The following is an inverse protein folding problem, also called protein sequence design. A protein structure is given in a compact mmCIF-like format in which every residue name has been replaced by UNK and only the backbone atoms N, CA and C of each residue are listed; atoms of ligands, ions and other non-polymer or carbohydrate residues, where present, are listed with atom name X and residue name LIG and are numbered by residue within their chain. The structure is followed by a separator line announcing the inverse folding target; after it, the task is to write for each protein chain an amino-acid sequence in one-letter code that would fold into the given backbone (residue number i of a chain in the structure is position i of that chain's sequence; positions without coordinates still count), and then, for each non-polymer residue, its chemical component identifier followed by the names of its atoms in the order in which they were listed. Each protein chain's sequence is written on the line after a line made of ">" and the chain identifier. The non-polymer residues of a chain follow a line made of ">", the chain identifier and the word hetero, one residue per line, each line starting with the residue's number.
data_IF_142752063738
#
_entry.id   IF_142752063738
#
_cell.length_a   1.000
_cell.length_b   1.000
_cell.length_c   1.000
_cell.angle_alpha   90.00
_cell.angle_beta   90.00
_cell.angle_gamma   90.00
#
_symmetry.space_group_name_H-M   'P 1'
#
loop_
_entity.id
_entity.type
_entity.pdbx_description
1 polymer ?
#
# COMPACT_ATOMS: atom_id res chain seq x y z
N UNK A 1 8.44 -14.41 31.43
CA UNK A 1 10.23 -14.31 31.74
C UNK A 1 10.49 -15.34 32.55
N UNK A 2 9.28 -15.71 33.45
CA UNK A 2 9.50 -16.58 34.61
C UNK A 2 9.48 -17.97 34.28
N UNK A 3 8.50 -18.25 32.93
CA UNK A 3 8.54 -19.18 32.27
C UNK A 3 9.87 -19.57 31.22
N UNK A 4 10.50 -18.67 30.65
CA UNK A 4 11.16 -18.82 30.11
C UNK A 4 12.74 -19.40 30.57
N UNK A 5 12.74 -18.62 31.94
CA UNK A 5 13.79 -18.95 32.69
C UNK A 5 14.14 -20.56 33.27
N UNK A 6 12.71 -20.87 33.36
CA UNK A 6 12.08 -22.45 33.61
C UNK A 6 12.70 -23.21 32.41
N UNK A 7 12.06 -23.05 31.32
CA UNK A 7 12.59 -23.54 30.42
C UNK A 7 14.15 -23.14 29.58
N UNK A 8 14.88 -22.64 29.93
CA UNK A 8 16.44 -22.69 29.97
C UNK A 8 17.02 -23.33 31.48
N UNK A 9 16.30 -23.67 32.36
CA UNK A 9 16.96 -24.32 33.55
C UNK A 9 16.73 -25.46 32.68
N UNK A 10 15.95 -26.22 32.72
CA UNK A 10 15.64 -27.75 32.46
C UNK A 10 16.68 -28.32 30.77
N UNK A 11 16.62 -27.19 29.98
CA UNK A 11 17.21 -27.38 28.77
C UNK A 11 18.72 -27.43 29.04
N UNK A 12 19.40 -26.22 29.98
CA UNK A 12 20.74 -26.32 30.34
C UNK A 12 20.79 -26.99 31.94
N UNK A 13 19.74 -28.22 32.10
CA UNK A 13 20.37 -29.41 33.40
C UNK A 13 20.40 -28.40 34.48
N UNK A 14 19.88 -27.12 34.86
CA UNK A 14 20.19 -26.04 36.10
C UNK A 14 19.25 -27.01 37.38
N UNK A 15 20.08 -27.53 38.33
CA UNK A 15 19.22 -27.78 39.76
C UNK A 15 18.80 -26.33 40.24
N UNK A 16 17.53 -26.82 40.95
CA UNK A 16 15.99 -26.07 41.63
C UNK A 16 16.94 -25.29 42.18
N UNK A 17 18.09 -25.03 43.28
CA UNK A 17 18.47 -23.85 44.26
C UNK A 17 19.05 -22.79 42.78
N UNK A 18 19.87 -23.16 42.03
CA UNK A 18 20.45 -22.09 40.83
C UNK A 18 19.12 -21.50 39.92
N UNK A 19 18.27 -22.41 39.94
CA UNK A 19 17.28 -22.07 39.16
C UNK A 19 16.40 -20.67 40.26
N UNK A 20 16.33 -21.21 41.64
CA UNK A 20 15.58 -20.13 42.44
C UNK A 20 15.88 -19.12 42.43
N UNK A 21 17.91 -18.58 42.98
CA UNK A 21 18.74 -18.06 42.88
C UNK A 21 18.39 -16.94 41.59
N UNK A 22 18.55 -17.22 40.35
CA UNK A 22 18.43 -16.69 39.07
C UNK A 22 17.43 -15.80 38.90
N UNK A 23 16.05 -16.57 39.80
CA UNK A 23 14.37 -16.26 39.38
C UNK A 23 14.78 -15.11 40.30
N UNK A 24 15.23 -15.08 41.83
CA UNK A 24 15.12 -13.97 43.11
C UNK A 24 15.78 -13.02 42.55
N UNK A 25 17.28 -13.11 41.77
CA UNK A 25 18.17 -11.97 41.48
C UNK A 25 17.52 -11.38 40.67
N UNK A 26 16.78 -11.56 39.32
CA UNK A 26 15.86 -10.77 38.26
C UNK A 26 14.44 -10.31 38.88
N UNK A 27 13.83 -10.62 39.64
CA UNK A 27 12.89 -10.12 40.49
C UNK A 27 13.43 -9.26 41.57
N UNK A 28 14.38 -9.09 41.94
CA UNK A 28 14.91 -7.97 42.78
C UNK A 28 15.55 -6.85 42.27
N UNK A 29 15.79 -7.18 40.89
CA UNK A 29 16.28 -5.62 40.39
C UNK A 29 15.35 -5.55 39.35
N UNK A 30 14.79 -4.50 38.98
CA UNK A 30 13.60 -4.16 38.42
C UNK A 30 14.22 -3.75 36.51
N UNK A 31 15.56 -3.27 36.46
CA UNK A 31 15.87 -3.31 35.37
C UNK A 31 16.14 -4.31 34.71
N UNK A 32 17.05 -5.23 35.66
CA UNK A 32 17.17 -6.81 34.86
C UNK A 32 16.16 -7.90 34.41
N UNK A 33 14.82 -7.44 35.57
CA UNK A 33 13.24 -7.77 34.79
C UNK A 33 12.90 -7.30 33.56
N UNK A 34 13.37 -5.95 33.51
CA UNK A 34 12.67 -5.01 31.90
C UNK A 34 13.89 -5.76 31.09
N UNK A 35 14.82 -6.08 31.44
CA UNK A 35 15.94 -6.28 29.84
C UNK A 35 15.97 -8.24 29.70
N UNK A 36 15.15 -8.78 30.84
CA UNK A 36 14.92 -9.94 30.11
C UNK A 36 13.52 -10.11 29.53
N UNK A 37 12.39 -9.26 29.97
CA UNK A 37 11.32 -8.85 29.40
C UNK A 37 11.18 -8.72 27.75
N UNK A 38 12.48 -7.11 27.73
CA UNK A 38 12.74 -7.21 26.39
C UNK A 38 12.86 -7.87 25.30
N UNK A 39 13.98 -8.92 25.92
CA UNK A 39 14.68 -9.77 25.26
C UNK A 39 13.99 -10.98 24.87
N UNK A 40 13.21 -11.75 25.71
CA UNK A 40 12.44 -12.51 25.31
C UNK A 40 11.15 -12.23 24.41
N UNK A 41 10.83 -11.35 24.47
CA UNK A 41 9.59 -10.48 23.07
C UNK A 41 10.37 -10.49 22.40
N UNK A 42 11.93 -9.58 22.16
CA UNK A 42 11.87 -9.80 20.61
C UNK A 42 12.56 -11.28 20.28
N UNK A 43 12.61 -12.39 20.97
CA UNK A 43 12.56 -13.29 20.53
C UNK A 43 11.75 -14.06 19.85
N UNK A 44 10.44 -13.70 20.64
CA UNK A 44 9.11 -14.59 20.14
C UNK A 44 8.89 -13.57 18.55
N UNK A 45 9.00 -12.53 18.90
CA UNK A 45 8.96 -11.46 17.45
C UNK A 45 9.50 -12.06 16.62
N UNK A 46 10.90 -12.38 16.47
CA UNK A 46 12.24 -12.77 15.60
C UNK A 46 11.76 -14.21 15.18
N UNK A 47 11.18 -15.42 16.30
CA UNK A 47 10.33 -17.06 15.54
C UNK A 47 9.34 -16.28 14.92
N UNK A 48 8.13 -15.64 14.97
CA UNK A 48 7.04 -15.30 14.86
C UNK A 48 7.14 -14.99 13.03
N UNK A 49 8.16 -13.79 13.10
CA UNK A 49 8.50 -13.26 11.66
C UNK A 49 9.45 -14.77 10.51
N UNK A 50 10.16 -15.63 11.35
CA UNK A 50 10.29 -16.49 10.67
C UNK A 50 9.41 -17.14 10.03
N UNK A 51 8.22 -17.46 11.19
CA UNK A 51 7.33 -18.47 10.59
C UNK A 51 6.32 -17.81 9.73
N UNK A 52 5.86 -16.42 9.21
CA UNK A 52 5.56 -15.61 8.60
C UNK A 52 6.19 -15.53 7.31
N UNK A 53 7.43 -15.21 7.44
CA UNK A 53 8.82 -15.24 6.48
C UNK A 53 8.46 -16.55 5.45
N UNK A 54 8.55 -18.23 6.53
CA UNK A 54 8.62 -19.29 5.46
C UNK A 54 7.10 -19.26 5.07
N UNK A 55 6.40 -18.66 5.59
CA UNK A 55 4.51 -19.18 4.81
C UNK A 55 4.51 -17.93 3.74
N UNK A 56 5.12 -17.02 3.87
CA UNK A 56 4.55 -16.25 2.73
C UNK A 56 6.14 -16.92 1.42
N UNK A 57 6.73 -17.41 1.49
CA UNK A 57 8.07 -18.09 0.84
C UNK A 57 7.34 -19.41 0.51
N UNK A 58 6.23 -20.06 0.71
CA UNK A 58 5.82 -21.47 0.71
C UNK A 58 4.44 -20.79 -0.43
N UNK A 59 3.98 -19.21 -0.24
CA UNK A 59 2.89 -19.24 -1.40
C UNK A 59 3.53 -18.66 -2.92
N UNK A 60 4.89 -18.26 -2.03
CA UNK A 60 5.55 -17.22 -2.79
C UNK A 60 5.93 -18.61 -4.30
N UNK A 61 6.65 -20.05 -4.06
CA UNK A 61 6.78 -20.78 -4.62
C UNK A 61 5.33 -21.50 -5.26
N UNK A 62 4.40 -21.36 -4.13
CA UNK A 62 3.54 -21.79 -5.15
C UNK A 62 2.44 -20.93 -6.11
N UNK A 63 2.74 -19.62 -6.02
CA UNK A 63 2.40 -18.48 -7.00
C UNK A 63 3.35 -19.06 -8.09
N UNK A 64 4.61 -19.31 -8.02
CA UNK A 64 5.57 -19.73 -8.93
C UNK A 64 4.78 -20.74 -10.32
N UNK A 65 4.65 -21.44 -9.64
CA UNK A 65 4.19 -22.63 -9.98
C UNK A 65 2.98 -22.86 -10.87
N UNK A 66 2.46 -22.01 -10.39
CA UNK A 66 0.64 -22.02 -11.24
C UNK A 66 0.83 -20.95 -12.59
N UNK A 67 2.18 -20.22 -12.44
CA UNK A 67 2.28 -19.28 -13.16
C UNK A 67 3.06 -19.77 -14.35
N UNK A 68 4.47 -20.81 -13.99
CA UNK A 68 4.96 -21.64 -15.25
C UNK A 68 3.80 -22.39 -15.61
N UNK A 69 2.65 -22.83 -14.90
CA UNK A 69 1.88 -23.70 -15.78
C UNK A 69 0.89 -23.15 -16.79
N UNK A 70 0.48 -22.23 -16.19
CA UNK A 70 -0.53 -20.95 -17.40
C UNK A 70 0.28 -20.30 -18.38
N UNK A 71 2.08 -20.36 -18.28
CA UNK A 71 2.90 -20.09 -19.14
C UNK A 71 2.61 -20.86 -20.56
N UNK A 72 2.91 -22.17 -19.76
CA UNK A 72 2.90 -23.70 -20.83
C UNK A 72 1.52 -23.89 -21.31
N UNK A 73 0.11 -23.58 -21.42
CA UNK A 73 -0.94 -23.32 -21.50
C UNK A 73 -1.26 -22.60 -22.36
N UNK A 74 -0.41 -21.40 -22.02
CA UNK A 74 -0.93 -20.15 -23.23
C UNK A 74 0.22 -20.59 -24.26
N UNK A 75 1.01 -21.38 -23.59
CA UNK A 75 2.59 -21.75 -25.23
C UNK A 75 1.68 -22.59 -25.94
N UNK A 76 0.47 -23.47 -25.40
CA UNK A 76 0.36 -24.75 -26.30
C UNK A 76 -1.00 -24.23 -26.83
N UNK A 77 -1.49 -22.91 -25.97
CA UNK A 77 -2.61 -22.66 -26.64
C UNK A 77 -2.49 -21.72 -28.16
N UNK A 78 -1.32 -20.93 -28.35
CA UNK A 78 -0.58 -20.30 -28.82
C UNK A 78 0.01 -21.39 -30.56
N UNK A 79 0.52 -21.67 -30.40
CA UNK A 79 0.97 -23.16 -31.20
C UNK A 79 -0.39 -24.00 -31.54
N UNK A 80 -0.93 -23.98 -30.80
CA UNK A 80 -2.70 -24.70 -31.77
C UNK A 80 -3.24 -23.61 -32.64
N UNK A 81 -3.35 -22.36 -32.17
CA UNK A 81 -3.80 -20.96 -32.88
C UNK A 81 -2.86 -21.19 -34.17
N UNK A 82 -1.75 -20.92 -34.41
CA UNK A 82 -0.80 -21.11 -35.50
C UNK A 82 -0.95 -22.27 -36.34
N UNK A 83 -1.02 -23.67 -36.03
CA UNK A 83 -1.23 -24.67 -36.49
C UNK A 83 -2.53 -24.56 -37.68
N UNK A 84 -3.97 -24.02 -36.46
CA UNK A 84 -5.16 -24.23 -37.28
C UNK A 84 -5.14 -22.51 -38.45
N UNK A 85 -3.78 -21.71 -38.20
CA UNK A 85 -3.98 -20.56 -39.30
C UNK A 85 -2.87 -21.59 -39.81
N UNK A 86 -2.38 -22.30 -40.14
CA UNK A 86 -1.26 -22.93 -41.28
C UNK A 86 -2.46 -24.06 -42.21
N UNK A 87 -3.13 -24.50 -41.50
CA UNK A 87 -4.09 -25.43 -41.75
C UNK A 87 -5.39 -24.63 -42.88
N UNK A 88 -5.72 -23.53 -42.51
CA UNK A 88 -6.42 -22.50 -43.27
C UNK A 88 -5.50 -21.91 -44.65
N UNK A 89 -4.26 -21.78 -44.22
CA UNK A 89 -3.72 -21.71 -45.63
C UNK A 89 -2.84 -22.61 -46.58
N UNK A 90 -2.99 -24.24 -45.71
CA UNK A 90 -2.69 -25.22 -46.50
C UNK A 90 -4.38 -25.60 -47.67
N UNK A 91 -5.21 -25.76 -46.86
CA UNK A 91 -6.60 -26.17 -47.03
C UNK A 91 -7.48 -25.83 -48.20
N UNK A 92 -6.60 -24.68 -48.70
CA UNK A 92 -7.33 -23.88 -50.26
C UNK A 92 -7.55 -22.51 -50.13
N UNK A 93 -7.38 -21.59 -49.87
CA UNK A 93 -7.82 -20.34 -50.88
C UNK A 93 -7.78 -20.83 -52.36
N UNK A 94 -9.11 -21.42 -52.43
CA UNK A 94 -10.02 -21.55 -53.80
C UNK A 94 -9.64 -20.69 -54.99
N UNK A 95 -8.62 -20.53 -55.85
CA UNK A 95 -8.37 -20.23 -56.99
C UNK A 95 -9.25 -21.57 -58.02
N UNK A 96 -10.65 -21.04 -57.96
CA UNK A 96 -11.40 -21.40 -59.10
C UNK A 96 -12.57 -20.69 -59.30
N UNK A 97 -12.86 -19.18 -59.60
CA UNK A 97 -13.86 -18.54 -60.34
C UNK A 97 -13.53 -17.99 -61.10
N UNK A 98 -13.50 -18.21 -62.36
CA UNK A 98 -13.16 -18.13 -63.81
C UNK A 98 -13.08 -16.57 -63.85
N UNK A 99 -12.40 -15.57 -63.88
CA UNK A 99 -12.33 -14.76 -64.18
C UNK A 99 -13.18 -14.49 -65.88
N UNK A 100 -14.39 -14.80 -66.30
CA UNK A 100 -15.53 -14.58 -67.39
C UNK A 100 -15.71 -13.33 -67.39
N UNK A 101 -15.37 -12.43 -67.61
CA UNK A 101 -15.24 -11.07 -68.07
C UNK A 101 -16.84 -10.88 -68.83
N UNK A 102 -17.81 -10.66 -68.09
CA UNK A 102 -19.28 -9.88 -69.05
C UNK A 102 -20.17 -9.53 -67.76
N UNK A 103 -20.50 -8.29 -67.86
CA UNK A 103 -21.66 -7.79 -67.24
C UNK A 103 -20.97 -6.45 -66.13
N UNK A 104 -21.09 -5.34 -66.74
CA UNK A 104 -21.45 -4.40 -65.88
C UNK A 104 -22.29 -4.02 -65.62
N UNK A 105 -22.60 -3.80 -64.19
CA UNK A 105 -23.52 -3.34 -63.31
C UNK A 105 -23.28 -2.46 -62.10
N UNK A 106 -23.54 -0.87 -62.05
CA UNK A 106 -23.25 -0.12 -61.26
C UNK A 106 -24.14 -0.71 -60.00
N UNK A 107 -24.52 -0.84 -58.86
CA UNK A 107 -24.93 -0.79 -57.67
C UNK A 107 -23.52 -0.08 -56.77
N UNK A 108 -23.50 0.88 -56.23
CA UNK A 108 -23.30 1.33 -54.52
C UNK A 108 -23.73 0.72 -53.85
N UNK A 109 -23.16 -0.16 -53.62
CA UNK A 109 -23.32 -1.39 -52.10
C UNK A 109 -22.01 -2.11 -52.49
N UNK A 110 -21.54 -2.01 -50.93
CA UNK A 110 -20.32 -2.80 -50.53
C UNK A 110 -19.61 -3.60 -51.80
N UNK A 111 -18.50 -2.97 -51.88
CA UNK A 111 -17.17 -3.62 -52.72
C UNK A 111 -16.97 -4.75 -51.46
N UNK A 112 -17.02 -6.10 -51.93
CA UNK A 112 -16.58 -7.41 -50.95
C UNK A 112 -15.15 -7.05 -50.41
N UNK A 113 -14.78 -6.84 -49.48
CA UNK A 113 -13.16 -6.92 -48.64
C UNK A 113 -12.59 -7.73 -49.40
N UNK A 114 -11.30 -6.86 -50.15
CA UNK A 114 -10.47 -7.65 -50.30
C UNK A 114 -9.58 -8.44 -49.39
N UNK A 115 -9.03 -9.81 -49.83
CA UNK A 115 -8.54 -10.73 -49.19
C UNK A 115 -7.58 -9.86 -48.01
N UNK A 116 -6.55 -9.12 -48.71
CA UNK A 116 -6.01 -8.22 -47.84
C UNK A 116 -6.83 -7.55 -46.68
N UNK A 117 -7.64 -6.99 -47.35
CA UNK A 117 -8.83 -5.95 -46.19
C UNK A 117 -8.89 -6.85 -45.60
N UNK A 118 -9.53 -8.27 -45.73
CA UNK A 118 -10.45 -9.13 -44.56
C UNK A 118 -8.66 -9.23 -43.41
N UNK A 119 -7.91 -9.78 -43.87
CA UNK A 119 -6.86 -9.85 -42.94
C UNK A 119 -6.14 -8.63 -42.16
N UNK A 120 -6.40 -7.84 -42.90
CA UNK A 120 -6.22 -6.35 -41.78
C UNK A 120 -7.12 -6.37 -41.30
N UNK A 121 -8.72 -6.38 -41.21
CA UNK A 121 -9.71 -6.68 -40.11
C UNK A 121 -9.63 -6.95 -39.00
N UNK A 122 -9.01 -8.48 -39.51
CA UNK A 122 -8.95 -10.00 -38.48
C UNK A 122 -7.35 -9.59 -37.79
N UNK A 123 -6.74 -9.33 -38.23
CA UNK A 123 -5.23 -8.99 -37.51
C UNK A 123 -5.85 -7.51 -36.09
N UNK A 124 -6.72 -6.25 -37.14
CA UNK A 124 -7.00 -5.19 -36.00
C UNK A 124 -7.66 -5.90 -35.13
N UNK A 125 -9.08 -6.65 -35.53
CA UNK A 125 -9.63 -6.86 -34.17
C UNK A 125 -9.20 -8.15 -33.31
N UNK A 126 -8.30 -8.86 -33.71
CA UNK A 126 -7.14 -9.94 -32.74
C UNK A 126 -6.48 -8.99 -31.99
N UNK A 127 -5.26 -7.72 -32.60
CA UNK A 127 -5.15 -6.94 -31.79
C UNK A 127 -5.71 -6.41 -30.62
N UNK A 128 -7.25 -5.95 -31.02
CA UNK A 128 -7.92 -5.09 -29.83
C UNK A 128 -8.33 -6.32 -28.95
N UNK A 129 -8.64 -7.52 -29.62
CA UNK A 129 -9.46 -8.76 -28.29
C UNK A 129 -7.63 -8.82 -27.39
N UNK A 130 -6.74 -8.86 -28.18
CA UNK A 130 -5.33 -8.82 -26.97
C UNK A 130 -5.14 -7.48 -25.66
N UNK A 131 -5.45 -6.52 -26.30
CA UNK A 131 -5.43 -5.03 -25.94
C UNK A 131 -6.51 -5.60 -24.99
N UNK A 132 -7.77 -5.57 -25.09
CA UNK A 132 -8.89 -5.82 -23.92
C UNK A 132 -8.24 -7.01 -23.01
N UNK A 133 -7.75 -7.80 -23.36
CA UNK A 133 -7.59 -9.11 -22.23
C UNK A 133 -6.29 -8.60 -21.33
N UNK A 134 -5.52 -7.98 -21.76
CA UNK A 134 -4.38 -7.10 -21.06
C UNK A 134 -5.20 -5.93 -20.01
N UNK A 135 -5.85 -5.21 -20.79
CA UNK A 135 -6.74 -4.15 -19.65
C UNK A 135 -6.95 -4.94 -19.04
N UNK A 136 -7.83 -6.02 -18.69
CA UNK A 136 -8.95 -6.49 -17.93
C UNK A 136 -8.07 -7.51 -16.80
N UNK A 137 -7.01 -7.63 -17.28
CA UNK A 137 -5.92 -8.09 -16.57
C UNK A 137 -5.40 -7.55 -15.32
N UNK A 138 -4.58 -6.18 -16.22
CA UNK A 138 -4.22 -5.33 -15.09
C UNK A 138 -5.32 -4.45 -14.03
N UNK A 139 -6.62 -4.53 -14.71
CA UNK A 139 -7.69 -3.73 -13.68
C UNK A 139 -8.11 -4.71 -12.67
N UNK A 140 -7.79 -6.30 -12.97
CA UNK A 140 -8.30 -7.29 -12.19
C UNK A 140 -7.34 -7.48 -11.43
N UNK A 141 -5.87 -7.11 -11.76
CA UNK A 141 -4.86 -6.88 -10.21
C UNK A 141 -5.19 -5.65 -9.66
N UNK A 142 -5.33 -4.55 -10.08
CA UNK A 142 -4.98 -3.56 -9.44
C UNK A 142 -6.50 -3.46 -7.95
N UNK A 143 -7.78 -3.63 -9.09
CA UNK A 143 -8.15 -4.29 -8.52
C UNK A 143 -8.08 -5.42 -7.01
N UNK A 144 -8.06 -6.74 -7.53
CA UNK A 144 -7.19 -7.20 -6.38
C UNK A 144 -6.38 -6.60 -5.37
N UNK A 145 -5.72 -6.14 -5.65
CA UNK A 145 -4.51 -5.32 -4.80
C UNK A 145 -5.18 -4.30 -3.96
N UNK A 146 -5.91 -3.51 -4.45
CA UNK A 146 -6.90 -2.43 -3.76
C UNK A 146 -7.85 -3.06 -2.65
N UNK A 147 -8.96 -4.02 -3.12
CA UNK A 147 -9.67 -4.55 -2.34
C UNK A 147 -9.82 -5.89 -1.70
N UNK A 148 -8.88 -6.63 -2.46
CA UNK A 148 -8.79 -7.97 -1.86
C UNK A 148 -9.75 -9.19 -2.58
N UNK A 149 -10.45 -8.42 -3.66
CA UNK A 149 -11.82 -9.08 -3.81
C UNK A 149 -11.25 -9.55 -5.22
N UNK A 150 -12.37 -9.95 -5.99
CA UNK A 150 -12.09 -10.26 -7.97
C UNK A 150 -12.98 -9.46 -8.37
N UNK A 151 -12.14 -8.59 -9.34
CA UNK A 151 -12.75 -7.97 -9.89
C UNK A 151 -14.34 -8.07 -10.92
N UNK A 152 -15.52 -7.05 -10.32
CA UNK A 152 -16.82 -7.49 -10.79
C UNK A 152 -16.83 -7.09 -12.13
N UNK A 153 -16.13 -8.02 -13.34
CA UNK A 153 -15.97 -7.93 -14.94
C UNK A 153 -17.41 -7.63 -15.62
N UNK A 154 -18.37 -8.17 -15.10
CA UNK A 154 -19.52 -8.01 -15.78
C UNK A 154 -20.35 -6.76 -15.16
N UNK A 155 -20.37 -6.18 -14.04
CA UNK A 155 -20.41 -5.18 -13.94
C UNK A 155 -19.99 -3.92 -14.28
N UNK A 156 -19.09 -3.63 -14.17
CA UNK A 156 -18.16 -2.60 -14.85
C UNK A 156 -18.41 -2.63 -16.16
N UNK A 157 -18.50 -3.62 -17.37
CA UNK A 157 -19.16 -3.84 -19.19
C UNK A 157 -19.92 -3.18 -18.54
N UNK A 158 -21.48 -3.50 -17.68
CA UNK A 158 -22.65 -2.81 -17.99
C UNK A 158 -22.77 -1.38 -18.08
N UNK A 159 -21.78 -0.83 -16.68
CA UNK A 159 -21.40 0.74 -16.72
C UNK A 159 -20.33 0.89 -17.61
N UNK A 160 -19.64 0.74 -18.19
CA UNK A 160 -19.17 0.92 -19.79
C UNK A 160 -19.66 0.84 -21.05
N UNK A 161 -20.81 -0.09 -20.93
CA UNK A 161 -21.78 0.47 -21.77
C UNK A 161 -22.88 1.63 -21.86
N UNK A 162 -23.50 1.50 -20.48
CA UNK A 162 -24.15 2.39 -20.23
C UNK A 162 -24.11 3.54 -20.31
N UNK A 163 -22.81 4.33 -20.22
CA UNK A 163 -21.71 5.24 -19.97
C UNK A 163 -21.25 5.52 -21.30
N UNK A 164 -21.27 4.76 -22.03
CA UNK A 164 -20.65 5.02 -23.16
C UNK A 164 -19.07 5.29 -23.30
N UNK A 165 -18.55 4.78 -21.92
CA UNK A 165 -16.99 4.85 -21.55
C UNK A 165 -15.91 3.45 -22.26
N UNK A 166 -14.73 3.62 -22.86
CA UNK A 166 -13.82 2.79 -22.54
C UNK A 166 -13.78 2.28 -21.00
N UNK A 167 -13.36 0.71 -21.24
CA UNK A 167 -13.80 -0.24 -19.99
C UNK A 167 -12.53 0.11 -18.85
N UNK A 168 -11.32 1.02 -18.97
CA UNK A 168 -10.69 1.54 -18.51
C UNK A 168 -10.93 2.94 -17.83
N UNK A 169 -11.93 3.71 -18.32
CA UNK A 169 -12.50 5.08 -17.80
C UNK A 169 -13.52 4.52 -16.58
N UNK A 170 -14.56 3.59 -17.42
CA UNK A 170 -15.70 3.11 -16.54
C UNK A 170 -15.23 2.56 -14.76
N UNK A 171 -14.35 2.10 -15.09
CA UNK A 171 -13.48 1.08 -14.12
C UNK A 171 -13.02 1.92 -13.30
N UNK A 172 -12.65 3.00 -13.73
CA UNK A 172 -12.36 4.01 -12.38
C UNK A 172 -13.23 4.99 -12.01
N UNK A 173 -14.25 4.97 -12.60
CA UNK A 173 -15.52 6.22 -12.65
C UNK A 173 -16.18 5.42 -11.44
N UNK A 174 -16.60 3.66 -11.63
CA UNK A 174 -17.52 3.02 -10.89
C UNK A 174 -16.47 2.73 -9.12
N UNK A 175 -15.15 2.75 -9.16
CA UNK A 175 -14.47 2.66 -8.45
C UNK A 175 -14.38 3.19 -7.31
N UNK A 176 -14.58 4.61 -7.73
CA UNK A 176 -14.04 6.18 -7.82
C UNK A 176 -14.75 6.13 -6.10
N UNK A 177 -16.03 5.87 -5.99
CA UNK A 177 -16.48 6.16 -4.89
C UNK A 177 -16.41 5.20 -3.84
N UNK A 178 -15.94 4.13 -4.05
CA UNK A 178 -15.46 2.43 -2.81
C UNK A 178 -13.56 3.45 -2.51
N UNK A 179 -12.91 3.89 -3.30
CA UNK A 179 -11.69 4.54 -2.98
C UNK A 179 -12.07 5.52 -2.39
N UNK A 180 -12.78 6.73 -2.21
CA UNK A 180 -12.58 8.08 -1.49
C UNK A 180 -13.19 7.16 -0.34
N UNK A 181 -14.17 6.27 -0.03
CA UNK A 181 -14.60 5.64 1.57
C UNK A 181 -13.25 4.97 2.24
N UNK A 182 -12.23 4.68 1.51
CA UNK A 182 -11.02 3.67 1.73
C UNK A 182 -10.08 4.34 2.41
N UNK A 183 -9.99 5.43 1.38
CA UNK A 183 -8.98 6.96 1.85
C UNK A 183 -9.33 7.70 3.15
N UNK A 184 -10.70 8.04 3.03
CA UNK A 184 -11.18 8.06 4.66
C UNK A 184 -11.31 7.04 5.46
N UNK A 185 -11.34 6.10 5.91
CA UNK A 185 -10.80 5.20 6.45
C UNK A 185 -9.30 5.37 6.96
N UNK A 186 -9.03 5.08 5.80
CA UNK A 186 -7.47 4.78 6.23
C UNK A 186 -6.77 6.28 6.72
N UNK A 187 -7.54 7.84 6.57
CA UNK A 187 -7.10 9.27 7.04
C UNK A 187 -7.37 9.26 8.46
N UNK A 188 -8.66 8.85 9.08
CA UNK A 188 -9.35 8.35 10.59
C UNK A 188 -8.38 7.65 11.03
N UNK A 189 -7.80 6.38 10.39
CA UNK A 189 -6.98 5.69 11.26
C UNK A 189 -5.89 6.45 11.52
N UNK A 190 -5.14 6.83 10.50
CA UNK A 190 -4.31 7.19 10.65
C UNK A 190 -4.32 8.76 11.80
N UNK A 191 -4.96 9.60 11.67
CA UNK A 191 -5.41 10.40 12.57
C UNK A 191 -5.73 10.25 13.55
N UNK A 192 -6.19 8.59 14.42
CA UNK A 192 -6.09 8.70 15.26
C UNK A 192 -4.79 8.08 16.43
N UNK A 193 -3.85 7.44 15.41
CA UNK A 193 -2.80 7.30 15.32
C UNK A 193 -1.55 7.92 15.60
N UNK A 194 -1.25 8.62 14.91
CA UNK A 194 -0.66 10.50 15.04
C UNK A 194 -1.05 11.09 16.39
N UNK A 195 -2.21 10.97 17.29
CA UNK A 195 -3.07 11.74 18.02
C UNK A 195 -2.30 10.57 19.40
N UNK A 196 -2.70 9.82 19.11
CA UNK A 196 -2.17 8.11 20.23
C UNK A 196 -0.34 8.78 20.74
N UNK A 197 -0.23 8.76 19.34
CA UNK A 197 1.42 8.85 19.48
C UNK A 197 1.91 10.25 19.85
N UNK A 198 1.28 11.10 19.67
CA UNK A 198 1.26 12.23 20.28
C UNK A 198 0.91 13.08 21.76
N UNK A 199 0.34 11.98 21.99
CA UNK A 199 -0.27 12.16 23.37
C UNK A 199 0.70 11.20 24.33
N UNK A 200 1.41 9.65 23.67
CA UNK A 200 2.62 9.22 24.59
C UNK A 200 4.00 9.93 24.52
N UNK A 201 4.36 10.50 23.51
CA UNK A 201 5.16 11.30 23.18
C UNK A 201 5.26 12.82 24.36
N UNK A 202 4.34 13.53 24.40
CA UNK A 202 3.69 14.64 25.07
C UNK A 202 4.37 13.54 26.79
N UNK A 203 3.56 12.53 26.99
CA UNK A 203 3.94 12.32 28.28
C UNK A 203 5.28 11.73 28.57
N UNK A 204 5.77 11.38 27.50
CA UNK A 204 7.19 10.90 27.71
C UNK A 204 7.99 12.05 27.67
N UNK A 205 8.12 13.32 27.36
CA UNK A 205 8.56 14.07 27.03
C UNK A 205 8.53 14.87 28.79
N UNK A 206 7.12 15.03 29.01
CA UNK A 206 6.66 15.69 30.59
C UNK A 206 7.62 14.87 32.06
N UNK A 207 7.36 13.60 31.23
CA UNK A 207 8.20 12.68 32.70
C UNK A 207 9.92 12.73 32.24
N UNK A 208 10.55 13.43 31.63
CA UNK A 208 12.17 13.68 31.43
C UNK A 208 12.14 14.74 33.00
N UNK A 209 13.33 14.27 33.25
CA UNK A 209 14.00 14.98 34.54
C UNK A 209 13.96 16.49 34.19
N UNK A 210 13.54 17.24 35.17
CA UNK A 210 14.24 18.35 34.85
C UNK A 210 15.73 18.98 35.23
N UNK A 211 16.54 18.18 34.55
CA UNK A 211 17.84 18.80 34.16
C UNK A 211 18.18 20.04 33.49
N UNK A 212 17.28 21.05 33.66
CA UNK A 212 17.15 22.55 32.99
C UNK A 212 17.39 23.26 34.10
N UNK A 213 18.58 23.34 34.62
CA UNK A 213 19.28 24.10 36.14
C UNK A 213 17.62 25.21 36.05
N UNK A 214 17.85 25.65 37.47
CA UNK A 214 16.79 26.44 38.43
C UNK A 214 16.68 27.81 37.45
N UNK A 215 17.11 27.89 36.15
CA UNK A 215 16.74 29.55 35.22
C UNK A 215 16.36 28.72 33.86
N UNK A 216 15.66 28.06 34.01
CA UNK A 216 14.92 27.35 32.18
C UNK A 216 14.06 28.33 31.70
N UNK A 217 13.67 29.20 31.87
CA UNK A 217 12.86 30.04 31.37
C UNK A 217 13.24 31.21 30.12
N UNK A 218 13.33 31.14 29.21
CA UNK A 218 14.03 32.16 28.17
C UNK A 218 14.02 33.42 28.83
N UNK A 219 14.70 34.75 28.83
CA UNK A 219 14.48 35.63 29.11
C UNK A 219 13.52 36.54 28.59
N UNK A 220 13.11 36.13 27.67
CA UNK A 220 11.80 36.82 27.13
C UNK A 220 10.73 36.50 27.48
N UNK A 221 10.53 35.59 28.07
CA UNK A 221 9.17 35.06 28.91
C UNK A 221 9.11 35.97 30.49
N UNK A 222 10.60 35.90 30.93
CA UNK A 222 10.66 36.61 32.34
C UNK A 222 10.27 37.90 31.97
N UNK A 223 10.55 38.25 30.89
CA UNK A 223 10.88 40.33 30.82
C UNK A 223 9.22 40.81 30.64
N UNK A 224 8.47 39.66 29.71
CA UNK A 224 6.95 40.03 29.41
C UNK A 224 6.55 39.64 30.79
N UNK A 225 6.34 38.77 31.65
CA UNK A 225 5.73 38.02 32.90
C UNK A 225 6.12 39.79 34.04
N UNK A 226 6.95 40.08 33.68
CA UNK A 226 7.68 41.00 34.80
C UNK A 226 6.48 42.62 34.44
N UNK A 227 7.03 42.65 33.41
CA UNK A 227 6.51 43.90 32.62
C UNK A 227 4.72 43.66 32.86
N UNK A 228 4.19 43.04 32.44
CA UNK A 228 2.82 42.27 33.70
C UNK A 228 2.22 42.42 34.54
N UNK A 229 3.34 42.08 35.46
CA UNK A 229 3.06 42.55 37.10
C UNK A 229 3.35 43.68 37.01
N UNK A 230 4.07 44.24 36.93
CA UNK A 230 4.35 46.20 36.94
C UNK A 230 3.25 46.82 36.50
N UNK A 231 2.32 46.46 35.98
CA UNK A 231 1.20 47.30 35.39
C UNK A 231 0.03 46.50 35.92
N UNK A 232 0.09 46.21 37.62
CA UNK A 232 -1.47 45.86 38.20
C UNK A 232 -2.48 46.66 38.70
N UNK A 233 -3.34 46.72 37.18
CA UNK A 233 -4.41 47.82 37.71
C UNK A 233 -4.98 47.76 36.77
N UNK A 234 -4.80 47.98 35.16
CA UNK A 234 -5.66 47.69 33.96
C UNK A 234 -5.20 46.59 32.99
N UNK A 235 -6.14 45.46 32.63
CA UNK A 235 -5.74 44.47 31.92
C UNK A 235 -4.85 44.82 30.68
N UNK A 236 -3.87 44.46 30.31
CA UNK A 236 -2.70 45.07 29.27
C UNK A 236 -3.34 44.02 28.01
N UNK A 237 -3.62 44.84 26.68
CA UNK A 237 -3.55 44.59 25.79
C UNK A 237 -2.43 43.49 25.64
N UNK A 238 -2.81 42.34 25.64
CA UNK A 238 -1.49 41.36 25.12
C UNK A 238 -0.54 41.58 23.75
N UNK A 239 -1.27 42.72 23.16
CA UNK A 239 -0.69 42.46 21.66
C UNK A 239 0.66 43.78 21.85
N UNK A 240 0.04 44.86 22.90
CA UNK A 240 0.62 46.08 23.15
C UNK A 240 1.99 45.77 24.18
N UNK A 241 1.74 44.62 24.93
CA UNK A 241 2.90 44.41 25.83
C UNK A 241 3.91 43.55 24.94
N UNK A 242 3.41 42.40 24.02
CA UNK A 242 4.43 41.45 22.82
C UNK A 242 5.61 42.54 22.58
N UNK A 243 4.28 44.11 21.61
CA UNK A 243 5.24 44.76 21.07
C UNK A 243 6.19 45.60 21.52
N UNK A 244 6.60 45.91 22.87
CA UNK A 244 7.08 46.35 23.68
C UNK A 244 8.25 45.48 24.02
N UNK A 245 8.08 44.30 24.45
CA UNK A 245 8.79 43.37 24.55
C UNK A 245 9.54 42.77 23.32
N UNK A 246 9.06 43.19 22.21
CA UNK A 246 9.84 42.61 21.13
C UNK A 246 10.85 44.13 20.63
N UNK A 247 10.60 45.14 20.57
CA UNK A 247 11.34 46.49 20.80
C UNK A 247 12.03 46.35 21.52
N UNK A 248 11.97 46.35 23.07
CA UNK A 248 12.96 46.58 24.30
C UNK A 248 14.31 45.61 23.81
N UNK A 249 14.02 43.84 23.29
CA UNK A 249 14.81 43.16 22.90
C UNK A 249 15.54 43.59 21.61
N UNK A 250 14.84 43.85 21.00
CA UNK A 250 15.43 44.68 19.03
C UNK A 250 16.65 45.82 19.80
N UNK A 251 16.55 46.89 20.45
CA UNK A 251 16.97 48.12 21.56
C UNK A 251 18.33 47.40 22.33
N UNK A 252 18.31 46.55 22.74
CA UNK A 252 19.48 46.12 23.74
C UNK A 252 20.37 44.85 22.54
N UNK A 253 19.71 44.26 21.57
CA UNK A 253 20.39 43.35 20.06
C UNK A 253 21.16 44.41 19.34
N UNK A 254 20.85 45.93 19.27
CA UNK A 254 21.50 46.89 18.17
C UNK A 254 23.34 47.36 18.88
N UNK A 255 24.30 47.25 18.54
CA UNK A 255 25.37 47.57 19.45
C UNK A 255 25.58 49.01 19.45
#
# INVERSE_FOLDING_TARGET
>A
VTEYINTLAQEGGWDADSTKAVLKAIGENPKAAEMFKRDVMARQDYSRDKDALKTDRDAFDASQVEHKKKEAEWLKFHAELKAIEAQQQATGGGDNFDNSNDGQDNSDGEKPLTRKEMNDALKARDNTFVDFVKTTTILGQEHQANFGEPLPVLEVEKYAVEHQLPLKEAYKDFIAPRLEKKREEVFEAAKKSSYEEGVLKGRSEQQSPPDAGATGGSEFLQNTRATIQAKEGEKPDGLAAFAEGWAEAAAKASP
#
